data_IF_445318181786
#
_entry.id   IF_445318181786
#
_cell.length_a   1.000
_cell.length_b   1.000
_cell.length_c   1.000
_cell.angle_alpha   90.00
_cell.angle_beta   90.00
_cell.angle_gamma   90.00
#
_symmetry.space_group_name_H-M   'P 1'
#
loop_
_entity.id
_entity.type
_entity.pdbx_description
1 polymer ?
#
# COMPACT_ATOMS: atom_id res chain seq x y z
N UNK A 1 37.98 -7.34 33.28
CA UNK A 1 37.05 -6.36 33.55
C UNK A 1 36.82 -5.37 32.13
N UNK A 2 36.05 -5.62 32.02
CA UNK A 2 35.01 -4.61 30.77
C UNK A 2 33.97 -5.33 30.30
N UNK A 3 32.78 -5.08 31.21
CA UNK A 3 31.49 -5.39 31.03
C UNK A 3 30.57 -4.46 30.55
N UNK A 4 29.71 -4.49 29.58
CA UNK A 4 28.56 -4.43 28.85
C UNK A 4 28.47 -3.07 28.63
N UNK A 5 28.07 -2.27 27.24
CA UNK A 5 27.16 -1.27 26.71
C UNK A 5 26.86 -2.32 25.27
N UNK A 6 25.38 -3.08 25.31
CA UNK A 6 24.66 -3.68 24.54
C UNK A 6 23.24 -3.39 25.06
N UNK A 7 22.63 -2.94 25.52
CA UNK A 7 21.24 -2.73 25.92
C UNK A 7 20.51 -1.27 26.13
N UNK A 8 21.15 -0.30 25.22
CA UNK A 8 20.16 0.74 25.13
C UNK A 8 19.61 1.28 23.81
N UNK A 9 19.59 0.18 23.06
CA UNK A 9 18.96 0.76 21.67
C UNK A 9 17.58 0.03 21.47
N UNK A 10 17.70 -0.71 22.64
CA UNK A 10 15.93 -1.52 22.65
C UNK A 10 14.75 -0.68 23.41
N UNK A 11 15.26 -0.21 24.16
CA UNK A 11 14.42 0.35 25.20
C UNK A 11 13.45 2.07 24.54
N UNK A 12 14.25 2.27 23.31
CA UNK A 12 13.60 3.62 23.04
C UNK A 12 12.28 3.76 22.11
N UNK A 13 12.06 2.63 21.58
CA UNK A 13 10.54 2.47 20.91
C UNK A 13 9.27 2.77 21.55
N UNK A 14 9.69 2.78 22.92
CA UNK A 14 8.27 2.54 23.60
C UNK A 14 8.06 3.61 24.61
N UNK A 15 8.97 4.96 24.57
CA UNK A 15 8.84 6.45 25.12
C UNK A 15 8.47 6.96 24.59
N UNK A 16 8.22 6.88 22.91
CA UNK A 16 7.85 8.38 22.34
C UNK A 16 6.08 8.77 21.97
N UNK A 17 5.39 7.51 23.02
CA UNK A 17 4.24 7.77 23.21
C UNK A 17 3.58 8.86 24.09
N UNK A 18 4.87 9.72 24.64
CA UNK A 18 4.32 10.50 26.17
C UNK A 18 4.19 11.60 26.03
N UNK A 19 4.16 12.75 24.60
CA UNK A 19 4.28 14.56 24.95
C UNK A 19 3.55 14.67 23.70
N UNK A 20 1.96 14.50 23.68
CA UNK A 20 1.56 15.76 23.06
C UNK A 20 -0.17 15.43 23.42
N UNK A 21 -0.98 16.93 23.77
CA UNK A 21 -2.16 16.85 24.54
C UNK A 21 -3.12 16.91 23.44
N UNK A 22 -2.97 15.32 22.86
CA UNK A 22 -3.91 14.28 22.71
C UNK A 22 -4.27 13.38 23.56
N UNK A 23 -4.80 13.13 25.04
CA UNK A 23 -4.65 12.10 25.65
C UNK A 23 -5.70 10.74 25.12
N UNK A 24 -4.77 9.86 24.76
CA UNK A 24 -4.06 8.80 24.39
C UNK A 24 -4.15 7.87 25.84
N UNK A 25 -5.29 7.69 26.97
CA UNK A 25 -4.89 6.63 28.22
C UNK A 25 -4.27 5.44 27.52
N UNK A 26 -3.60 5.27 27.82
CA UNK A 26 -2.76 4.11 27.72
C UNK A 26 -3.57 2.46 27.84
N UNK A 27 -4.79 2.49 28.33
CA UNK A 27 -5.97 1.73 28.70
C UNK A 27 -6.81 1.97 27.37
N UNK A 28 -7.04 2.68 26.27
CA UNK A 28 -7.88 3.05 25.43
C UNK A 28 -7.15 3.41 23.77
N UNK A 29 -5.68 3.21 23.82
CA UNK A 29 -5.13 3.59 22.92
C UNK A 29 -5.94 2.76 21.25
N UNK A 30 -6.26 3.25 20.39
CA UNK A 30 -6.76 2.40 19.40
C UNK A 30 -5.80 1.97 18.25
N UNK A 31 -4.46 1.85 18.95
CA UNK A 31 -3.36 1.42 18.38
C UNK A 31 -3.30 0.19 19.46
N UNK A 32 -4.14 -0.69 19.32
CA UNK A 32 -3.50 -1.98 20.10
C UNK A 32 -2.44 -2.80 18.47
N UNK A 33 -1.30 -2.18 18.21
CA UNK A 33 0.04 -2.43 18.19
C UNK A 33 -0.09 -4.14 18.58
N UNK A 34 -0.93 -5.52 17.41
CA UNK A 34 -0.97 -6.66 18.19
C UNK A 34 0.57 -6.84 18.70
N UNK A 35 0.31 -7.23 20.05
CA UNK A 35 1.52 -7.22 21.24
C UNK A 35 2.32 -7.59 20.53
N UNK A 36 3.57 -7.05 20.23
CA UNK A 36 5.00 -7.30 19.66
C UNK A 36 5.19 -8.42 20.48
N UNK A 37 4.69 -9.49 20.33
CA UNK A 37 4.68 -10.70 20.95
C UNK A 37 6.52 -10.59 20.81
N UNK A 38 7.12 -10.46 21.77
CA UNK A 38 8.56 -11.04 21.37
C UNK A 38 8.58 -12.32 21.15
N UNK A 39 8.38 -12.27 19.55
CA UNK A 39 8.57 -13.89 19.28
C UNK A 39 10.45 -14.47 20.15
N UNK A 40 10.00 -14.60 21.02
CA UNK A 40 11.75 -15.80 21.26
C UNK A 40 11.84 -16.16 20.05
N UNK A 41 13.45 -15.55 19.53
CA UNK A 41 14.06 -16.02 18.13
C UNK A 41 13.13 -17.32 17.73
N UNK A 42 12.35 -16.62 17.09
CA UNK A 42 11.31 -18.00 16.27
C UNK A 42 12.43 -17.96 14.70
N UNK A 43 13.01 -19.54 14.33
CA UNK A 43 13.92 -19.66 12.91
C UNK A 43 13.19 -18.52 11.80
N UNK A 44 14.09 -17.85 11.31
CA UNK A 44 13.29 -17.00 10.06
C UNK A 44 12.71 -18.49 9.00
N UNK A 45 10.97 -18.06 8.94
CA UNK A 45 10.66 -19.07 8.23
C UNK A 45 11.27 -19.65 6.75
N UNK A 46 11.34 -21.19 6.11
CA UNK A 46 12.01 -21.09 5.29
C UNK A 46 12.05 -21.02 4.08
N UNK A 47 10.72 -19.94 4.04
CA UNK A 47 10.20 -19.82 3.12
C UNK A 47 10.68 -18.19 2.38
N UNK A 48 11.01 -17.26 3.41
CA UNK A 48 11.47 -15.58 3.42
C UNK A 48 12.82 -16.09 2.81
N UNK A 49 12.76 -14.79 1.44
CA UNK A 49 13.57 -14.54 0.72
C UNK A 49 14.83 -13.51 0.75
N UNK A 50 15.95 -13.79 0.98
CA UNK A 50 17.76 -13.22 1.53
C UNK A 50 17.48 -11.85 0.54
N UNK A 51 18.69 -11.06 1.46
CA UNK A 51 18.80 -9.79 0.51
C UNK A 51 17.84 -9.03 0.06
N UNK A 52 16.38 -9.05 1.03
CA UNK A 52 15.68 -7.82 0.70
C UNK A 52 15.79 -6.41 0.95
N UNK A 53 16.10 -5.99 2.14
CA UNK A 53 16.54 -5.02 2.76
C UNK A 53 17.85 -4.50 1.40
N UNK A 54 18.83 -5.12 1.16
CA UNK A 54 19.62 -4.58 -0.10
C UNK A 54 19.18 -4.41 -1.28
N UNK A 55 18.23 -4.78 -1.65
CA UNK A 55 17.34 -5.11 -2.82
C UNK A 55 16.23 -3.67 -3.13
N UNK A 56 15.75 -3.44 -1.79
CA UNK A 56 15.45 -1.87 -1.66
C UNK A 56 16.30 -1.11 -2.01
N UNK A 57 17.23 -0.88 -0.87
CA UNK A 57 17.98 -0.17 -1.23
C UNK A 57 18.41 0.46 -3.26
N UNK A 58 18.56 -0.89 -3.28
CA UNK A 58 19.01 -1.17 -4.92
C UNK A 58 17.82 -0.25 -5.74
N UNK A 59 16.69 -0.93 -5.66
CA UNK A 59 15.42 -0.24 -6.73
C UNK A 59 15.21 1.14 -6.32
N UNK A 60 15.22 1.77 -4.73
CA UNK A 60 15.28 2.73 -4.60
C UNK A 60 16.10 3.83 -4.90
N UNK A 61 17.72 3.92 -5.02
CA UNK A 61 18.86 4.05 -5.70
C UNK A 61 18.37 4.44 -7.21
N UNK A 62 18.05 3.74 -7.77
CA UNK A 62 17.76 3.66 -9.14
C UNK A 62 16.93 5.13 -9.28
N UNK A 63 15.77 4.83 -8.41
CA UNK A 63 14.63 6.24 -9.17
C UNK A 63 15.20 7.22 -8.70
N UNK A 64 15.72 7.28 -7.44
CA UNK A 64 16.40 8.29 -7.01
C UNK A 64 17.21 9.11 -7.51
N UNK A 65 17.88 8.39 -8.68
CA UNK A 65 19.08 8.67 -9.08
C UNK A 65 18.33 9.82 -10.43
N UNK A 66 17.51 9.75 -10.80
CA UNK A 66 16.48 10.13 -12.15
C UNK A 66 15.93 11.47 -11.36
N UNK A 67 15.42 11.04 -9.92
CA UNK A 67 14.80 12.11 -9.27
C UNK A 67 15.33 12.92 -7.96
N UNK A 68 16.62 13.07 -8.11
CA UNK A 68 17.37 13.47 -6.95
C UNK A 68 16.83 14.52 -6.39
N UNK A 69 16.27 15.50 -6.72
CA UNK A 69 15.43 16.46 -6.47
C UNK A 69 13.99 16.66 -6.28
N UNK A 70 12.93 16.14 -5.98
CA UNK A 70 11.79 15.90 -6.02
C UNK A 70 11.50 17.12 -6.66
N UNK A 71 10.48 17.66 -7.76
CA UNK A 71 10.53 18.78 -8.25
C UNK A 71 9.26 19.26 -7.67
N UNK A 72 9.00 20.76 -7.15
CA UNK A 72 7.52 21.20 -6.89
C UNK A 72 6.77 20.81 -7.82
N UNK A 73 5.17 21.28 -7.89
CA UNK A 73 4.31 21.43 -8.51
C UNK A 73 3.68 20.13 -9.02
N UNK A 74 2.59 20.42 -10.14
CA UNK A 74 1.67 19.33 -10.31
C UNK A 74 1.74 17.92 -10.79
N UNK A 75 3.18 18.00 -11.50
CA UNK A 75 3.84 16.87 -12.11
C UNK A 75 4.32 15.87 -11.07
N UNK A 76 4.49 16.24 -10.10
CA UNK A 76 5.32 15.94 -8.68
C UNK A 76 3.55 15.11 -7.50
N UNK A 77 2.43 15.47 -7.96
CA UNK A 77 1.36 15.27 -7.07
C UNK A 77 0.58 14.47 -7.70
N UNK A 78 0.97 13.45 -8.65
CA UNK A 78 0.26 12.49 -9.31
C UNK A 78 -0.30 11.17 -8.32
N UNK A 79 -0.54 10.53 -8.85
CA UNK A 79 -0.78 9.10 -8.12
C UNK A 79 0.23 7.98 -8.24
N UNK A 80 1.19 8.00 -8.94
CA UNK A 80 1.83 7.40 -9.69
C UNK A 80 3.01 7.88 -8.53
N UNK A 81 3.48 9.30 -8.03
CA UNK A 81 4.45 9.45 -6.98
C UNK A 81 4.00 9.24 -5.98
N UNK A 82 2.11 9.58 -5.35
CA UNK A 82 1.39 9.28 -4.17
C UNK A 82 2.42 8.15 -3.60
N UNK A 83 2.07 6.77 -4.53
CA UNK A 83 2.38 5.36 -4.49
C UNK A 83 3.72 5.50 -3.97
N UNK A 84 4.47 5.67 -4.67
CA UNK A 84 6.60 6.22 -4.82
C UNK A 84 6.97 6.45 -3.53
N UNK A 85 6.06 7.63 -3.00
CA UNK A 85 6.45 8.25 -1.82
C UNK A 85 5.72 7.52 -0.40
N UNK A 86 4.68 7.03 -1.05
CA UNK A 86 4.23 6.33 0.49
C UNK A 86 4.94 4.80 0.40
N UNK A 87 5.58 3.98 -0.57
CA UNK A 87 6.34 2.90 -0.17
C UNK A 87 7.75 3.54 0.26
N UNK A 88 8.37 4.59 -0.42
CA UNK A 88 9.99 4.87 0.20
C UNK A 88 9.83 5.39 1.89
N UNK A 89 8.67 5.98 2.30
CA UNK A 89 8.24 5.75 3.98
C UNK A 89 7.88 4.42 4.46
N UNK A 90 7.32 3.68 4.15
CA UNK A 90 7.18 2.17 4.43
C UNK A 90 8.65 1.55 4.44
N UNK A 91 9.76 1.78 3.63
CA UNK A 91 11.01 1.39 3.38
C UNK A 91 11.71 1.99 4.12
N UNK A 92 11.65 3.01 4.86
CA UNK A 92 12.02 3.90 5.92
C UNK A 92 11.70 3.34 7.27
N UNK A 93 10.63 3.26 7.61
CA UNK A 93 10.03 2.60 8.76
C UNK A 93 10.45 0.71 8.61
N UNK A 94 10.73 -0.16 8.05
CA UNK A 94 11.21 -1.21 8.21
C UNK A 94 13.14 -1.36 7.72
N UNK A 95 13.67 -0.28 7.22
CA UNK A 95 15.09 -0.58 7.02
C UNK A 95 15.81 0.70 8.02
N UNK A 96 15.31 1.55 8.43
CA UNK A 96 15.92 2.59 9.05
C UNK A 96 16.63 3.89 8.15
N UNK A 97 16.77 3.23 6.91
CA UNK A 97 17.23 4.55 5.83
C UNK A 97 16.85 5.85 6.12
N UNK A 98 17.63 7.10 6.19
CA UNK A 98 17.16 8.04 6.82
C UNK A 98 16.76 8.76 5.91
N UNK A 99 17.66 8.93 4.67
CA UNK A 99 17.73 9.60 3.70
C UNK A 99 16.06 9.07 2.72
N UNK A 100 15.48 8.20 2.83
CA UNK A 100 14.01 8.10 2.51
C UNK A 100 12.61 8.73 3.11
N UNK A 101 13.04 9.12 4.54
CA UNK A 101 11.75 9.39 5.15
C UNK A 101 12.29 11.11 4.59
N UNK A 102 13.83 12.21 4.64
CA UNK A 102 14.48 13.02 4.39
C UNK A 102 13.51 13.64 2.66
N UNK A 103 13.86 12.61 1.64
CA UNK A 103 13.31 12.60 0.63
C UNK A 103 12.00 13.25 0.47
N UNK A 104 11.01 12.14 1.08
CA UNK A 104 9.66 12.64 0.86
C UNK A 104 9.14 13.65 1.57
N UNK A 105 9.97 14.06 3.10
CA UNK A 105 9.67 15.55 3.65
C UNK A 105 9.87 16.52 2.99
N UNK A 106 10.89 16.49 2.32
CA UNK A 106 11.92 17.81 1.19
C UNK A 106 10.43 18.02 0.16
N UNK A 107 10.21 16.50 -0.63
CA UNK A 107 8.78 16.76 -1.44
C UNK A 107 7.83 17.41 -0.79
N UNK A 108 6.79 16.88 0.26
CA UNK A 108 6.08 17.07 0.73
C UNK A 108 6.28 18.90 1.17
N UNK A 109 6.95 19.39 1.92
CA UNK A 109 7.47 20.91 1.88
C UNK A 109 7.80 21.60 0.72
N UNK A 110 8.22 21.33 -0.62
CA UNK A 110 8.48 22.06 -1.56
C UNK A 110 6.86 21.97 -2.44
N UNK A 111 5.73 21.59 -1.74
CA UNK A 111 4.62 21.20 -2.52
C UNK A 111 3.67 21.95 -1.78
N UNK A 112 4.46 22.64 -0.25
CA UNK A 112 3.30 23.25 0.70
C UNK A 112 2.11 22.15 0.96
N UNK A 113 2.42 21.16 1.12
CA UNK A 113 1.54 20.16 1.45
C UNK A 113 0.31 19.77 0.98
N UNK A 114 0.22 20.66 -0.61
CA UNK A 114 -0.65 20.77 -1.31
C UNK A 114 -1.15 19.29 -2.06
N UNK A 115 -2.48 19.64 -2.85
CA UNK A 115 -2.62 19.06 -3.94
C UNK A 115 -2.28 18.93 -5.61
N UNK A 116 -2.61 18.45 -6.44
CA UNK A 116 -2.91 18.56 -7.79
C UNK A 116 -3.64 19.57 -7.79
N UNK A 117 -3.99 20.79 -8.80
CA UNK A 117 -5.27 21.74 -9.23
C UNK A 117 -6.20 20.42 -9.67
N UNK A 118 -7.24 19.75 -9.12
CA UNK A 118 -8.25 19.05 -9.58
C UNK A 118 -9.73 20.10 -9.59
N UNK A 119 -10.61 19.75 -10.47
CA UNK A 119 -11.91 19.60 -10.49
C UNK A 119 -12.97 19.38 -9.44
N UNK A 120 -13.55 20.48 -8.93
CA UNK A 120 -14.92 20.07 -7.89
C UNK A 120 -15.19 18.94 -7.57
N UNK A 121 -14.85 17.92 -8.68
CA UNK A 121 -15.66 16.59 -8.23
C UNK A 121 -15.02 15.55 -7.26
N UNK A 122 -13.92 15.73 -6.55
CA UNK A 122 -13.94 15.16 -5.06
C UNK A 122 -13.12 13.77 -6.24
N UNK A 123 -12.36 13.49 -7.03
CA UNK A 123 -11.95 12.17 -7.54
C UNK A 123 -10.98 12.12 -6.63
N UNK A 124 -10.99 10.67 -6.48
CA UNK A 124 -9.66 9.82 -5.47
C UNK A 124 -8.26 9.87 -6.08
N UNK A 125 -7.79 9.97 -7.79
CA UNK A 125 -6.86 10.03 -7.79
C UNK A 125 -6.13 11.15 -7.44
N UNK A 126 -6.53 12.62 -7.09
CA UNK A 126 -5.88 13.78 -7.38
C UNK A 126 -5.15 13.55 -5.89
N UNK A 127 -6.11 12.58 -4.64
CA UNK A 127 -5.93 13.06 -2.94
C UNK A 127 -5.18 11.62 -3.02
N UNK A 128 -4.30 10.70 -3.72
CA UNK A 128 -3.80 9.58 -3.28
C UNK A 128 -2.45 10.04 -2.87
N UNK A 129 -1.83 11.04 -2.78
CA UNK A 129 -0.55 11.76 -2.27
C UNK A 129 -0.72 12.12 -0.91
N UNK A 130 -1.72 12.00 -0.16
CA UNK A 130 -2.49 12.54 0.98
C UNK A 130 -1.86 11.40 1.88
N UNK A 131 -1.83 10.01 1.46
CA UNK A 131 -1.29 8.99 2.04
C UNK A 131 0.13 8.95 3.04
N UNK A 132 1.03 9.94 1.47
CA UNK A 132 2.19 10.45 2.08
C UNK A 132 2.32 11.02 3.31
N UNK A 133 1.34 11.88 3.52
CA UNK A 133 1.30 13.17 4.37
C UNK A 133 1.36 12.69 5.99
N UNK A 134 0.09 11.62 5.71
CA UNK A 134 -0.36 10.85 6.60
C UNK A 134 1.32 10.17 7.06
N UNK A 135 1.89 9.57 6.46
CA UNK A 135 3.02 8.45 7.05
C UNK A 135 4.10 9.76 7.31
N UNK A 136 4.37 11.01 6.78
CA UNK A 136 5.11 11.90 7.59
C UNK A 136 4.74 12.32 9.07
N UNK A 137 3.94 12.40 8.96
CA UNK A 137 2.98 12.81 10.06
C UNK A 137 3.12 11.76 11.30
N UNK A 138 3.13 10.34 11.13
CA UNK A 138 3.28 9.55 11.87
C UNK A 138 4.55 9.01 12.20
N UNK A 139 5.73 9.41 11.60
CA UNK A 139 7.13 9.10 11.29
C UNK A 139 7.34 10.27 11.62
N UNK A 140 7.14 11.61 12.38
CA UNK A 140 7.81 12.47 12.93
C UNK A 140 7.45 12.54 13.82
N UNK A 141 8.78 12.51 15.40
CA UNK A 141 8.52 12.41 16.30
C UNK A 141 7.59 13.55 17.16
N UNK A 142 7.49 15.06 16.00
CA UNK A 142 6.72 16.03 16.55
C UNK A 142 5.39 16.29 16.22
N UNK A 143 5.12 15.02 15.79
CA UNK A 143 3.54 14.93 14.94
C UNK A 143 2.67 16.69 15.03
N UNK A 144 3.66 16.55 13.43
CA UNK A 144 3.33 18.27 12.99
C UNK A 144 1.26 18.26 12.69
N UNK A 145 0.59 18.61 13.42
CA UNK A 145 -1.19 18.65 13.05
C UNK A 145 -1.33 19.89 11.45
N UNK A 146 -0.19 20.48 11.15
CA UNK A 146 -0.04 20.82 9.92
C UNK A 146 -0.08 20.45 9.01
N UNK A 147 0.29 19.06 8.56
CA UNK A 147 0.96 18.30 7.56
C UNK A 147 -0.26 17.94 7.35
N UNK A 148 -1.37 17.69 7.83
CA UNK A 148 -2.78 16.87 8.16
C UNK A 148 -4.22 18.02 7.43
N UNK A 149 -3.64 19.41 7.89
CA UNK A 149 -4.91 19.91 7.35
C UNK A 149 -4.87 20.10 6.19
N UNK A 150 -4.14 20.06 5.01
CA UNK A 150 -4.50 20.12 4.03
C UNK A 150 -5.45 19.09 3.03
N UNK A 151 -4.89 18.07 3.81
CA UNK A 151 -5.83 16.56 3.51
C UNK A 151 -6.77 16.74 4.67
N UNK A 152 -7.28 16.95 5.08
CA UNK A 152 -8.63 17.07 6.10
C UNK A 152 -9.71 17.68 5.21
N UNK A 153 -9.18 18.76 5.20
CA UNK A 153 -10.27 19.39 4.21
C UNK A 153 -11.05 18.92 2.92
N UNK A 154 -9.75 18.18 2.34
CA UNK A 154 -10.31 17.65 1.17
C UNK A 154 -11.34 16.39 1.45
N UNK A 155 -10.82 15.37 2.42
CA UNK A 155 -11.73 14.94 3.03
C UNK A 155 -13.00 14.76 3.57
N UNK A 156 -13.14 16.01 4.45
CA UNK A 156 -14.28 16.39 4.65
C UNK A 156 -15.11 16.70 3.96
N UNK A 157 -15.07 17.37 2.27
CA UNK A 157 -15.42 17.44 1.47
C UNK A 157 -16.45 16.32 0.95
N UNK A 158 -15.87 15.15 0.77
CA UNK A 158 -16.67 14.01 0.41
C UNK A 158 -17.22 13.31 1.66
N UNK A 159 -16.87 13.44 3.09
CA UNK A 159 -17.59 13.30 4.53
C UNK A 159 -18.91 14.28 4.23
N UNK A 160 -19.37 15.41 3.75
CA UNK A 160 -20.07 16.37 3.64
C UNK A 160 -20.89 16.04 2.53
N UNK A 161 -20.22 15.14 1.78
CA UNK A 161 -21.20 14.73 0.54
C UNK A 161 -21.85 14.07 0.50
N UNK A 162 -23.68 13.96 -0.20
CA UNK A 162 -24.66 13.19 0.30
C UNK A 162 -24.10 11.72 -1.29
N UNK A 163 -22.99 12.22 -2.06
CA UNK A 163 -23.20 10.98 -3.16
C UNK A 163 -22.54 10.12 -2.53
N UNK A 164 -22.42 9.23 -2.97
CA UNK A 164 -22.23 7.69 -3.07
C UNK A 164 -21.26 7.28 -4.21
N UNK A 165 -21.31 8.05 -5.56
CA UNK A 165 -21.13 7.48 -6.57
C UNK A 165 -19.61 8.19 -7.28
N UNK A 166 -19.06 8.30 -5.99
CA UNK A 166 -17.74 9.10 -6.32
C UNK A 166 -15.83 8.18 -6.58
N UNK A 167 -16.40 6.94 -6.07
CA UNK A 167 -15.60 5.60 -6.23
C UNK A 167 -16.21 4.63 -7.89
N UNK A 168 -15.88 5.12 -8.36
CA UNK A 168 -16.65 4.36 -9.54
C UNK A 168 -15.61 3.67 -10.32
N UNK A 169 -14.57 3.27 -10.08
CA UNK A 169 -13.16 2.41 -10.41
C UNK A 169 -12.62 2.60 -9.19
N UNK A 170 -12.18 0.71 -9.09
CA UNK A 170 -11.29 -0.02 -8.50
C UNK A 170 -10.10 0.54 -7.78
N UNK A 171 -9.24 1.58 -8.52
CA UNK A 171 -8.50 2.07 -8.47
C UNK A 171 -8.54 3.12 -7.43
N UNK A 172 -9.78 3.49 -6.75
CA UNK A 172 -10.22 4.90 -6.04
C UNK A 172 -9.95 4.17 -4.72
N UNK A 173 -10.26 3.01 -4.62
CA UNK A 173 -9.94 2.51 -3.01
C UNK A 173 -8.72 2.63 -2.37
N UNK A 174 -7.44 2.68 -3.38
CA UNK A 174 -6.21 2.51 -2.74
C UNK A 174 -6.03 3.95 -2.77
N UNK A 175 -6.36 4.82 -3.51
CA UNK A 175 -6.58 6.53 -3.49
C UNK A 175 -6.27 7.19 -2.59
N UNK A 176 -7.67 6.52 -2.04
CA UNK A 176 -8.06 7.65 -0.77
C UNK A 176 -8.66 6.78 0.38
N UNK A 177 -9.43 5.88 0.44
CA UNK A 177 -10.04 4.77 1.78
C UNK A 177 -8.91 4.66 2.55
N UNK A 178 -8.05 4.59 2.32
CA UNK A 178 -6.75 4.84 3.91
C UNK A 178 -6.93 6.49 4.70
N UNK A 179 -6.76 7.58 3.90
CA UNK A 179 -6.86 8.53 4.03
C UNK A 179 -8.36 8.73 5.28
N UNK A 180 -9.59 7.95 4.82
CA UNK A 180 -10.82 8.28 5.77
C UNK A 180 -10.48 7.12 7.08
N UNK A 181 -9.80 5.91 6.99
CA UNK A 181 -9.45 5.44 7.46
C UNK A 181 -8.43 5.99 9.20
N UNK A 182 -7.71 6.48 8.33
CA UNK A 182 -6.92 6.98 9.33
C UNK A 182 -7.06 8.55 10.25
N UNK A 183 -7.37 9.26 8.91
CA UNK A 183 -8.23 10.63 9.54
C UNK A 183 -9.37 10.26 11.04
N UNK A 184 -10.17 9.42 10.08
CA UNK A 184 -11.35 8.91 11.22
C UNK A 184 -11.05 8.87 12.69
N UNK A 185 -9.80 7.68 12.52
CA UNK A 185 -9.64 6.90 13.92
C UNK A 185 -8.36 7.91 14.61
N UNK A 186 -7.55 8.78 14.18
CA UNK A 186 -6.83 9.58 14.89
C UNK A 186 -7.54 10.78 15.03
N UNK A 187 -8.81 11.38 14.45
CA UNK A 187 -9.63 12.83 15.09
C UNK A 187 -10.89 11.89 15.79
N UNK A 188 -10.85 10.10 15.67
CA UNK A 188 -11.78 10.03 16.69
C UNK A 188 -13.50 10.35 16.34
N UNK A 189 -13.66 10.76 14.93
CA UNK A 189 -14.64 11.19 14.21
C UNK A 189 -15.43 9.87 13.41
N UNK A 190 -16.25 9.28 14.13
CA UNK A 190 -16.94 8.20 13.12
C UNK A 190 -17.38 8.34 11.73
N UNK A 191 -17.58 9.89 11.28
CA UNK A 191 -18.76 10.11 9.94
C UNK A 191 -17.40 9.82 9.11
N UNK A 192 -16.39 9.74 9.04
CA UNK A 192 -14.83 9.61 8.24
C UNK A 192 -14.97 8.15 8.00
N UNK A 193 -15.04 7.05 8.56
CA UNK A 193 -15.42 5.65 8.91
C UNK A 193 -16.35 5.12 7.93
N UNK A 194 -17.70 6.31 8.64
CA UNK A 194 -19.29 5.62 8.20
C UNK A 194 -18.85 5.84 6.75
N UNK A 195 -18.71 7.15 6.24
CA UNK A 195 -18.21 7.88 4.69
C UNK A 195 -17.79 6.67 4.01
N UNK A 196 -16.56 6.82 4.69
CA UNK A 196 -15.30 5.17 3.74
C UNK A 196 -16.39 4.17 3.36
N UNK A 197 -17.12 3.99 4.83
CA UNK A 197 -17.63 2.25 4.25
C UNK A 197 -18.78 2.49 2.99
N UNK A 198 -19.40 3.45 2.96
CA UNK A 198 -20.71 3.70 2.30
C UNK A 198 -20.20 3.79 0.64
N UNK A 199 -19.05 4.62 0.48
CA UNK A 199 -18.34 4.82 -0.93
C UNK A 199 -17.77 3.30 -0.83
N UNK A 200 -17.18 2.60 -0.30
CA UNK A 200 -16.86 1.41 -0.34
C UNK A 200 -17.50 0.50 -0.53
N UNK A 201 -18.95 0.04 -0.10
CA UNK A 201 -19.96 -0.45 -0.31
C UNK A 201 -20.99 -0.01 -1.59
N UNK A 202 -20.59 0.95 -1.89
CA UNK A 202 -21.45 1.52 -3.54
C UNK A 202 -20.65 0.93 -4.32
N UNK A 203 -19.52 1.42 -4.46
CA UNK A 203 -18.36 0.35 -5.41
C UNK A 203 -18.30 -0.86 -5.53
N UNK A 204 -18.56 -1.80 -4.31
CA UNK A 204 -18.44 -2.94 -4.09
C UNK A 204 -19.63 -3.53 -4.83
N UNK A 205 -20.98 -3.26 -4.67
CA UNK A 205 -22.06 -3.57 -4.61
C UNK A 205 -23.26 -2.90 -5.57
N UNK A 206 -23.13 -1.34 -6.00
CA UNK A 206 -23.87 -0.65 -6.75
C UNK A 206 -23.42 -0.13 -8.27
N UNK A 207 -21.80 0.07 -8.12
CA UNK A 207 -21.45 0.49 -9.33
C UNK A 207 -21.13 -0.28 -10.46
N UNK A 208 -22.13 -0.19 -11.17
CA UNK A 208 -22.42 -1.15 -12.71
C UNK A 208 -22.92 -2.35 -12.44
N UNK A 209 -23.43 -2.23 -11.07
CA UNK A 209 -23.99 -3.77 -10.74
C UNK A 209 -22.93 -4.51 -9.70
N UNK A 210 -21.80 -3.78 -9.37
CA UNK A 210 -20.94 -4.12 -8.36
C UNK A 210 -19.93 -4.68 -9.01
N UNK A 211 -18.78 -3.92 -8.38
CA UNK A 211 -17.39 -3.97 -9.08
C UNK A 211 -16.98 -5.19 -8.13
N UNK A 212 -17.22 -5.66 -6.95
CA UNK A 212 -16.87 -7.32 -6.55
C UNK A 212 -17.68 -8.32 -6.92
N UNK A 213 -16.79 -9.37 -7.74
CA UNK A 213 -16.73 -10.92 -8.24
C UNK A 213 -16.55 -11.68 -6.81
N UNK A 214 -18.23 -12.14 -6.05
CA UNK A 214 -18.14 -12.69 -4.59
C UNK A 214 -17.67 -14.33 -5.18
N UNK A 215 -17.81 -14.53 -6.62
CA UNK A 215 -17.52 -16.04 -6.98
C UNK A 215 -16.21 -16.54 -7.38
N UNK A 216 -15.42 -15.39 -8.04
CA UNK A 216 -14.08 -14.85 -8.25
C UNK A 216 -13.59 -14.58 -6.99
N UNK A 217 -13.51 -14.19 -5.82
CA UNK A 217 -13.07 -13.01 -4.94
C UNK A 217 -11.50 -12.24 -6.06
N UNK A 218 -12.48 -11.47 -6.98
CA UNK A 218 -11.79 -10.35 -7.49
C UNK A 218 -12.65 -9.62 -7.60
N UNK A 219 -11.99 -8.14 -8.25
CA UNK A 219 -12.87 -6.86 -8.45
C UNK A 219 -12.73 -7.13 -9.87
N UNK A 220 -13.39 -6.46 -9.87
CA UNK A 220 -13.38 -5.55 -11.90
C UNK A 220 -13.33 -4.51 -12.01
N UNK A 221 -12.55 -3.89 -12.88
CA UNK A 221 -11.78 -2.27 -12.53
C UNK A 221 -13.30 -1.51 -12.56
N UNK A 222 -14.10 -1.46 -13.33
CA UNK A 222 -15.37 -0.99 -13.52
C UNK A 222 -16.11 -1.17 -14.12
N UNK A 223 -17.47 -0.52 -14.27
CA UNK A 223 -18.76 -1.08 -14.57
C UNK A 223 -18.60 -1.92 -15.92
N UNK A 224 -17.70 -1.38 -17.02
CA UNK A 224 -17.20 -1.86 -18.51
C UNK A 224 -16.81 -3.45 -18.45
N UNK A 225 -16.42 -4.00 -17.51
CA UNK A 225 -15.93 -4.97 -17.11
C UNK A 225 -16.67 -6.27 -16.59
N UNK A 226 -18.13 -5.30 -15.75
CA UNK A 226 -18.76 -6.56 -14.42
C UNK A 226 -19.61 -7.59 -15.17
N UNK A 227 -19.00 -8.92 -15.29
CA UNK A 227 -19.72 -10.02 -15.80
C UNK A 227 -18.42 -10.42 -16.90
N UNK A 228 -17.83 -9.48 -16.89
CA UNK A 228 -16.63 -10.29 -17.72
C UNK A 228 -15.49 -11.17 -17.16
N UNK A 229 -15.26 -12.11 -18.29
CA UNK A 229 -13.63 -12.67 -17.68
C UNK A 229 -12.56 -12.17 -17.73
N UNK A 230 -12.47 -10.30 -16.72
CA UNK A 230 -11.63 -9.80 -17.08
C UNK A 230 -11.28 -9.49 -15.94
N UNK A 231 -10.07 -9.48 -15.25
CA UNK A 231 -9.93 -9.00 -13.78
C UNK A 231 -8.26 -8.42 -13.64
N UNK A 232 -8.23 -7.45 -13.69
CA UNK A 232 -7.02 -6.27 -14.37
C UNK A 232 -5.86 -6.36 -12.65
N UNK A 233 -5.25 -6.87 -13.34
CA UNK A 233 -4.24 -7.40 -12.01
C UNK A 233 -3.41 -6.23 -11.32
N UNK A 234 -3.36 -5.52 -11.96
CA UNK A 234 -2.86 -3.68 -11.03
C UNK A 234 -4.09 -3.51 -10.52
N UNK A 235 -5.85 -3.57 -10.77
CA UNK A 235 -6.70 -3.18 -9.75
C UNK A 235 -6.83 -3.70 -8.68
N UNK A 236 -7.04 -5.08 -9.28
CA UNK A 236 -6.99 -6.04 -7.90
C UNK A 236 -5.55 -5.71 -6.55
N UNK A 237 -4.90 -5.54 -7.83
CA UNK A 237 -3.40 -5.26 -6.90
C UNK A 237 -3.39 -3.45 -6.09
N UNK A 238 -4.08 -2.76 -6.37
CA UNK A 238 -4.84 -1.48 -5.61
C UNK A 238 -6.00 -1.78 -4.59
N UNK A 239 -6.80 -2.56 -4.92
CA UNK A 239 -7.81 -3.02 -3.92
C UNK A 239 -6.83 -3.57 -2.74
N UNK A 240 -6.26 -4.77 -2.52
CA UNK A 240 -5.91 -5.62 -1.92
C UNK A 240 -4.44 -4.71 -1.01
N UNK A 241 -4.03 -3.60 -1.27
CA UNK A 241 -3.08 -2.33 -0.88
C UNK A 241 -4.50 -1.89 0.10
N UNK A 242 -5.58 -1.54 -0.45
CA UNK A 242 -6.48 -0.39 0.17
C UNK A 242 -6.58 -0.92 1.28
N UNK A 243 -7.29 -2.46 1.21
CA UNK A 243 -7.68 -3.16 2.61
C UNK A 243 -6.67 -3.48 3.59
N UNK A 244 -5.48 -3.80 3.14
CA UNK A 244 -4.65 -3.92 4.11
C UNK A 244 -4.07 -2.53 4.96
N UNK A 245 -3.98 -1.45 4.20
CA UNK A 245 -3.91 0.15 4.66
C UNK A 245 -5.06 0.56 6.02
N UNK A 246 -6.25 0.00 5.68
CA UNK A 246 -7.46 0.35 6.27
C UNK A 246 -7.16 -0.86 7.27
N UNK A 247 -7.12 -1.90 7.44
CA UNK A 247 -6.86 -2.56 8.71
C UNK A 247 -5.54 -2.66 9.26
N UNK A 248 -4.25 -1.81 9.18
CA UNK A 248 -3.48 -1.56 9.65
C UNK A 248 -3.80 -0.32 10.63
N UNK A 249 -4.55 0.33 10.66
CA UNK A 249 -5.29 1.35 11.46
C UNK A 249 -6.67 1.28 12.02
N UNK A 250 -7.40 0.72 11.65
CA UNK A 250 -8.70 0.38 11.70
C UNK A 250 -9.15 -0.65 13.32
N UNK A 251 -10.09 -0.02 14.31
CA UNK A 251 -9.38 -0.99 15.34
C UNK A 251 -10.71 -1.75 15.27
N UNK A 252 -10.46 -3.34 15.54
CA UNK A 252 -10.95 -4.45 15.70
C UNK A 252 -12.94 -4.34 16.15
N UNK A 253 -12.76 -3.49 16.77
CA UNK A 253 -14.19 -3.23 16.96
C UNK A 253 -14.81 -2.04 16.21
N UNK A 254 -14.49 -2.46 15.26
CA UNK A 254 -15.31 -1.60 13.96
C UNK A 254 -16.27 -2.08 13.70
N UNK A 255 -17.72 -1.83 13.19
CA UNK A 255 -18.57 -3.23 12.93
C UNK A 255 -18.26 -3.79 10.74
N UNK A 256 -17.31 -3.27 10.57
CA UNK A 256 -16.96 -3.31 9.07
C UNK A 256 -15.40 -4.01 9.28
N UNK A 257 -15.03 -4.16 10.40
CA UNK A 257 -13.51 -4.54 10.27
C UNK A 257 -13.39 -5.88 9.62
N UNK A 258 -14.46 -6.80 10.36
CA UNK A 258 -14.30 -8.29 9.39
C UNK A 258 -14.88 -8.92 8.27
N UNK A 259 -15.27 -7.30 7.76
CA UNK A 259 -15.83 -7.68 6.18
C UNK A 259 -14.28 -7.30 5.57
N UNK A 260 -13.63 -6.68 5.58
CA UNK A 260 -12.45 -6.11 5.19
C UNK A 260 -11.62 -7.36 5.05
N UNK A 261 -11.58 -7.89 6.67
CA UNK A 261 -10.74 -9.22 7.00
C UNK A 261 -11.27 -10.19 6.07
N UNK A 262 -11.81 -10.75 5.86
CA UNK A 262 -13.02 -11.53 4.93
C UNK A 262 -12.72 -11.36 3.71
N UNK A 263 -13.09 -10.04 3.10
CA UNK A 263 -12.34 -10.12 1.50
C UNK A 263 -10.66 -9.55 1.55
N UNK A 264 -10.10 -9.57 2.21
CA UNK A 264 -8.63 -10.11 1.83
C UNK A 264 -8.41 -11.47 2.53
N UNK A 265 -9.07 -12.39 2.66
CA UNK A 265 -8.94 -13.47 2.75
C UNK A 265 -9.05 -14.21 1.40
N UNK A 266 -10.29 -13.97 1.45
CA UNK A 266 -11.15 -14.32 -0.26
C UNK A 266 -10.25 -13.55 -1.37
N UNK A 267 -9.58 -12.64 -1.70
CA UNK A 267 -8.67 -12.12 -3.04
C UNK A 267 -7.40 -13.11 -2.56
N UNK A 268 -6.73 -13.62 -1.32
CA UNK A 268 -5.60 -14.02 -0.70
C UNK A 268 -5.95 -15.27 -2.07
N UNK A 269 -7.21 -15.87 -1.21
CA UNK A 269 -7.04 -17.10 -2.12
C UNK A 269 -7.24 -17.31 -3.72
N UNK A 270 -7.68 -16.42 -4.14
CA UNK A 270 -8.58 -16.16 -5.37
C UNK A 270 -6.86 -16.26 -6.24
N UNK A 271 -6.04 -14.96 -5.99
CA UNK A 271 -4.53 -14.92 -6.19
C UNK A 271 -3.51 -15.47 -5.96
N UNK A 272 -3.94 -16.41 -5.32
CA UNK A 272 -3.29 -17.82 -4.79
C UNK A 272 -3.29 -18.89 -6.01
N UNK A 273 -4.54 -19.32 -6.63
CA UNK A 273 -5.35 -20.29 -7.83
C UNK A 273 -4.85 -19.16 -8.89
N UNK A 274 -4.46 -18.28 -9.24
CA UNK A 274 -4.12 -18.04 -10.23
C UNK A 274 -2.69 -17.24 -10.50
N UNK A 275 -1.45 -17.41 -9.68
CA UNK A 275 -0.52 -17.53 -9.61
C UNK A 275 0.47 -17.98 -10.65
N UNK A 276 0.98 -17.74 -11.63
CA UNK A 276 1.56 -18.42 -12.91
C UNK A 276 2.77 -19.56 -12.30
N UNK A 277 3.34 -20.69 -12.86
CA UNK A 277 4.19 -21.15 -12.67
C UNK A 277 5.56 -20.54 -12.46
N UNK A 278 5.74 -19.23 -13.60
CA UNK A 278 6.52 -18.67 -13.26
C UNK A 278 7.56 -17.02 -11.93
N UNK A 279 6.05 -17.24 -10.99
CA UNK A 279 5.89 -16.65 -9.65
C UNK A 279 5.18 -15.25 -9.74
N UNK A 280 4.84 -14.80 -11.27
CA UNK A 280 4.13 -13.88 -11.32
C UNK A 280 2.56 -13.94 -11.40
N UNK A 281 1.93 -12.81 -11.36
CA UNK A 281 0.88 -12.57 -12.18
C UNK A 281 0.74 -12.27 -13.32
N UNK A 282 -0.22 -11.93 -14.33
CA UNK A 282 -0.28 -11.62 -15.41
C UNK A 282 -1.30 -10.68 -15.71
N UNK A 283 -1.22 -9.96 -16.08
CA UNK A 283 -2.16 -8.08 -16.38
C UNK A 283 -3.58 -9.48 -16.34
N UNK A 284 -4.24 -9.75 -16.94
CA UNK A 284 -5.53 -10.58 -16.67
C UNK A 284 -5.34 -11.84 -15.61
N UNK A 285 -5.76 -11.20 -15.21
CA UNK A 285 -6.62 -12.38 -13.80
C UNK A 285 -7.38 -13.73 -14.49
N UNK A 286 -8.37 -13.31 -14.73
CA UNK A 286 -9.20 -14.38 -15.33
C UNK A 286 -8.94 -15.25 -16.58
N UNK A 287 -7.72 -14.95 -17.18
CA UNK A 287 -7.65 -15.20 -18.19
C UNK A 287 -5.69 -14.91 -19.22
N UNK A 288 -4.59 -15.70 -18.31
CA UNK A 288 -3.30 -15.60 -18.21
C UNK A 288 -2.96 -15.91 -19.89
N UNK A 289 -3.90 -16.63 -21.36
CA UNK A 289 -3.30 -16.38 -22.56
C UNK A 289 -3.90 -14.70 -23.00
N UNK A 290 -4.67 -14.30 -22.40
CA UNK A 290 -4.85 -12.82 -22.92
C UNK A 290 -4.01 -11.62 -22.31
N UNK A 291 -3.09 -11.33 -23.20
CA UNK A 291 -1.54 -10.38 -22.61
C UNK A 291 -0.76 -11.61 -21.72
N UNK A 292 -0.17 -12.26 -22.08
CA UNK A 292 0.55 -13.36 -21.37
C UNK A 292 2.18 -12.50 -20.69
N UNK A 293 2.87 -12.79 -19.91
CA UNK A 293 3.96 -12.32 -19.38
C UNK A 293 4.02 -12.02 -18.24
N UNK A 294 4.83 -11.86 -17.10
CA UNK A 294 4.73 -10.89 -15.72
C UNK A 294 4.64 -9.36 -15.80
N UNK A 295 3.64 -9.23 -14.98
CA UNK A 295 3.79 -7.57 -14.72
C UNK A 295 3.64 -7.74 -13.59
N UNK A 296 4.87 -6.49 -13.45
CA UNK A 296 5.60 -6.22 -11.90
C UNK A 296 4.53 -5.20 -10.85
N UNK A 297 3.83 -4.73 -11.27
CA UNK A 297 2.70 -3.66 -10.38
C UNK A 297 1.77 -4.57 -9.60
N UNK A 298 1.02 -5.06 -10.67
CA UNK A 298 0.15 -6.32 -10.07
C UNK A 298 0.70 -6.91 -8.77
N UNK A 299 1.67 -7.77 -9.24
CA UNK A 299 2.28 -8.85 -8.25
C UNK A 299 2.86 -8.44 -7.45
N UNK A 300 3.74 -7.17 -7.28
CA UNK A 300 4.22 -6.41 -6.10
C UNK A 300 2.93 -5.79 -5.43
N UNK A 301 1.84 -5.55 -5.13
CA UNK A 301 1.06 -5.63 -4.65
C UNK A 301 0.12 -6.65 -4.14
N UNK A 302 0.45 -7.78 -4.83
CA UNK A 302 -0.01 -8.86 -4.04
C UNK A 302 0.60 -9.66 -3.30
N UNK A 303 2.31 -9.40 -3.51
CA UNK A 303 3.07 -9.58 -2.13
C UNK A 303 3.15 -8.54 -1.27
N UNK A 304 2.88 -7.24 -1.41
CA UNK A 304 2.47 -6.69 -0.26
C UNK A 304 1.27 -6.97 0.87
N UNK A 305 0.48 -7.05 0.15
CA UNK A 305 -0.96 -7.52 1.16
C UNK A 305 -1.12 -8.83 1.71
N UNK A 306 -0.32 -10.08 0.65
CA UNK A 306 -0.92 -11.41 1.43
C UNK A 306 0.41 -11.25 2.53
N UNK A 307 1.67 -10.58 2.18
CA UNK A 307 2.43 -10.54 3.85
C UNK A 307 2.10 -9.94 4.65
N UNK A 308 1.40 -8.77 4.80
CA UNK A 308 1.05 -8.21 5.71
C UNK A 308 -0.13 -9.11 5.83
N UNK A 309 -1.01 -9.52 5.43
CA UNK A 309 -2.01 -10.50 6.41
C UNK A 309 -1.06 -11.91 6.76
N UNK A 310 -0.28 -12.67 6.25
CA UNK A 310 0.66 -13.55 6.98
C UNK A 310 0.99 -12.89 8.27
N UNK A 311 1.57 -11.50 8.38
CA UNK A 311 2.56 -10.65 9.48
C UNK A 311 1.16 -10.56 10.88
N UNK A 312 0.23 -10.46 10.14
CA UNK A 312 -0.71 -10.01 10.85
C UNK A 312 -1.44 -11.12 11.48
N UNK A 313 -1.58 -12.46 11.25
CA UNK A 313 -2.00 -13.72 11.41
C UNK A 313 -3.63 -13.62 10.77
N UNK A 314 -3.66 -13.42 10.31
CA UNK A 314 -4.79 -13.40 9.01
C UNK A 314 -4.72 -14.55 7.79
N UNK A 315 -3.44 -14.66 7.44
CA UNK A 315 -3.82 -15.49 6.24
C UNK A 315 -2.53 -16.48 6.84
N UNK A 316 -2.48 -17.95 6.70
CA UNK A 316 -1.30 -18.92 7.12
C UNK A 316 0.15 -18.56 6.06
N UNK A 317 0.87 -18.61 6.62
CA UNK A 317 2.17 -18.42 6.70
C UNK A 317 2.72 -19.58 6.37
N UNK A 318 2.48 -21.11 6.19
CA UNK A 318 2.78 -21.89 5.73
C UNK A 318 2.20 -22.15 3.95
N UNK A 319 1.35 -21.48 4.22
CA UNK A 319 0.43 -21.75 2.68
C UNK A 319 0.49 -20.54 1.65
N UNK A 320 0.47 -19.39 2.23
CA UNK A 320 0.88 -18.25 1.47
C UNK A 320 2.40 -17.58 1.15
N UNK A 321 2.75 -17.85 2.02
CA UNK A 321 4.56 -18.03 2.33
C UNK A 321 5.46 -18.57 1.32
N UNK A 322 5.39 -19.42 0.60
CA UNK A 322 5.70 -20.02 -0.89
C UNK A 322 5.42 -19.29 -1.95
N UNK A 323 4.32 -18.93 -1.97
CA UNK A 323 3.44 -18.12 -2.89
C UNK A 323 4.38 -16.15 -2.87
N UNK A 324 3.95 -15.86 -2.00
CA UNK A 324 5.11 -14.65 -1.89
C UNK A 324 6.22 -14.20 -2.39
N UNK A 325 6.63 -15.45 -1.71
CA UNK A 325 8.74 -15.48 -1.93
C UNK A 325 8.86 -15.97 -3.58
N UNK A 326 8.19 -16.81 -4.03
CA UNK A 326 8.57 -17.07 -5.41
C UNK A 326 7.90 -15.84 -6.45
N UNK A 327 6.78 -14.98 -6.37
CA UNK A 327 6.72 -14.39 -6.44
C UNK A 327 8.14 -12.85 -6.29
N UNK A 328 7.97 -12.38 -5.16
CA UNK A 328 9.30 -11.54 -4.89
C UNK A 328 10.47 -11.89 -5.45
N UNK A 329 11.30 -13.42 -5.73
CA UNK A 329 12.15 -13.85 -6.23
C UNK A 329 12.30 -13.82 -7.53
N UNK A 330 11.23 -14.25 -8.30
CA UNK A 330 10.70 -13.76 -9.82
C UNK A 330 11.04 -12.41 -10.14
N UNK A 331 9.96 -11.57 -9.49
CA UNK A 331 10.98 -10.27 -9.72
C UNK A 331 11.94 -9.69 -9.93
N UNK A 332 12.91 -10.01 -8.51
CA UNK A 332 14.21 -9.83 -8.94
C UNK A 332 14.71 -10.15 -9.65
N UNK A 333 14.40 -11.63 -9.87
CA UNK A 333 15.29 -12.49 -11.24
C UNK A 333 15.25 -11.75 -12.44
N UNK A 334 13.88 -11.57 -12.79
CA UNK A 334 13.71 -11.07 -14.17
C UNK A 334 13.05 -9.98 -14.54
N UNK A 335 12.86 -8.88 -13.58
CA UNK A 335 12.73 -7.45 -13.66
C UNK A 335 13.55 -6.02 -13.18
N UNK A 336 13.96 -6.88 -12.33
CA UNK A 336 15.38 -5.66 -11.74
C UNK A 336 16.19 -6.01 -12.13
N UNK A 337 16.94 -4.70 -12.85
CA UNK A 337 18.64 -5.17 -13.81
C UNK A 337 19.62 -4.70 -12.31
N UNK A 338 20.42 -6.32 -12.36
CA UNK A 338 21.13 -6.23 -11.06
C UNK A 338 22.45 -4.95 -11.02
N UNK A 339 22.55 -4.55 -12.16
CA UNK A 339 23.39 -3.63 -12.09
C UNK A 339 23.64 -2.04 -11.53
N UNK A 340 22.19 -1.91 -11.75
CA UNK A 340 21.73 -0.57 -11.56
C UNK A 340 20.08 -0.21 -10.52
N UNK A 341 19.43 -1.28 -10.78
CA UNK A 341 18.64 -1.43 -9.78
C UNK A 341 17.09 -0.93 -10.58
N UNK A 342 17.24 -0.50 -11.95
CA UNK A 342 15.65 -0.19 -12.61
C UNK A 342 15.27 -1.68 -12.51
N UNK A 343 13.68 -1.69 -12.22
CA UNK A 343 12.67 -2.11 -12.37
C UNK A 343 11.64 -2.11 -13.50
N UNK A 344 11.90 -2.58 -14.68
CA UNK A 344 11.28 -3.18 -15.58
C UNK A 344 10.24 -4.00 -15.35
N UNK A 345 9.12 -4.35 -16.95
CA UNK A 345 7.94 -5.03 -17.35
C UNK A 345 6.66 -4.27 -16.02
N UNK A 346 6.88 -3.15 -16.01
CA UNK A 346 5.82 -2.51 -14.94
C UNK A 346 4.91 -2.00 -16.59
N UNK A 347 3.17 -2.46 -16.25
CA UNK A 347 2.44 -2.02 -16.97
C UNK A 347 2.08 -0.21 -16.87
N UNK A 348 1.88 -0.04 -18.14
CA UNK A 348 2.03 1.56 -18.34
C UNK A 348 0.50 2.07 -17.38
N UNK A 349 0.64 3.60 -17.61
CA UNK A 349 -0.69 3.74 -16.91
C UNK A 349 -2.02 3.62 -18.03
N UNK A 350 -2.77 3.69 -17.32
CA UNK A 350 -4.60 2.88 -18.05
C UNK A 350 -5.06 2.37 -16.92
N UNK A 351 -6.08 1.62 -17.79
CA UNK A 351 -7.50 1.24 -16.96
C UNK A 351 -8.23 0.16 -17.48
N UNK A 352 -6.82 -0.97 -18.06
CA UNK A 352 -7.73 -2.43 -18.47
C UNK A 352 -6.61 -3.23 -18.58
N UNK A 353 -6.04 -4.28 -18.78
CA UNK A 353 -5.27 -5.35 -19.12
C UNK A 353 -4.69 -5.16 -20.68
N UNK A 354 -5.67 -4.23 -21.92
CA UNK A 354 -5.14 -3.96 -23.00
C UNK A 354 -4.23 -2.90 -22.89
N UNK A 355 -4.39 -1.91 -21.71
CA UNK A 355 -3.57 -0.54 -21.91
C UNK A 355 -1.83 -0.56 -21.92
N UNK A 356 -1.47 0.11 -22.88
CA UNK A 356 0.23 0.10 -22.61
C UNK A 356 0.54 -1.01 -23.30
N UNK A 357 0.15 -1.94 -23.84
CA UNK A 357 0.44 -3.00 -24.53
C UNK A 357 1.58 -2.80 -25.52
N UNK A 358 2.44 -3.80 -25.84
CA UNK A 358 3.20 -4.96 -24.81
C UNK A 358 3.92 -4.20 -23.03
N UNK A 359 3.88 -5.05 -22.47
CA UNK A 359 4.50 -5.07 -21.26
C UNK A 359 6.17 -5.27 -21.27
N UNK A 360 7.18 -4.21 -21.41
CA UNK A 360 8.51 -5.55 -21.22
C UNK A 360 9.44 -4.52 -20.66
N UNK A 361 10.81 -5.13 -20.74
CA UNK A 361 11.92 -4.32 -19.53
C UNK A 361 12.13 -3.02 -19.80
N UNK A 362 11.67 -2.03 -20.98
CA UNK A 362 11.60 -0.83 -21.05
C UNK A 362 10.17 -0.17 -20.31
N UNK A 363 9.75 -0.91 -19.68
CA UNK A 363 7.90 -0.25 -19.04
C UNK A 363 8.38 -0.36 -17.96
N UNK A 364 8.59 1.08 -17.10
CA UNK A 364 9.20 1.27 -16.18
C UNK A 364 8.29 2.73 -15.99
N UNK A 365 7.38 2.63 -13.99
CA UNK A 365 6.96 3.59 -13.81
C UNK A 365 6.54 3.55 -12.05
N UNK A 366 6.75 4.70 -12.35
CA UNK A 366 6.89 5.25 -10.29
C UNK A 366 6.29 4.48 -9.47
N UNK A 367 4.99 4.43 -9.51
CA UNK A 367 4.27 3.41 -9.01
C UNK A 367 4.59 1.86 -9.33
N UNK A 368 5.33 1.40 -9.70
CA UNK A 368 5.82 -0.17 -9.92
C UNK A 368 6.58 0.06 -8.62
N UNK A 369 7.61 0.89 -8.79
CA UNK A 369 8.66 1.78 -7.26
C UNK A 369 8.01 1.67 -6.77
N UNK A 370 6.84 2.24 -5.97
CA UNK A 370 6.36 2.27 -4.79
C UNK A 370 5.77 1.00 -4.13
N UNK A 371 5.33 0.17 -5.22
CA UNK A 371 4.93 -1.21 -4.75
C UNK A 371 5.60 -1.70 -4.50
N UNK A 372 7.61 -2.08 -5.25
CA UNK A 372 7.91 -2.77 -4.79
C UNK A 372 8.22 -2.46 -3.66
N UNK A 373 8.56 -1.13 -2.99
CA UNK A 373 8.90 -0.67 -1.58
C UNK A 373 8.12 -0.92 -0.71
N UNK A 374 6.80 -1.36 -1.07
CA UNK A 374 5.62 -1.57 -0.07
C UNK A 374 6.07 -2.92 0.10
N UNK A 375 6.01 -3.80 -1.07
CA UNK A 375 6.20 -5.38 -0.78
C UNK A 375 7.55 -5.83 0.16
N UNK A 376 8.85 -5.10 -0.11
CA UNK A 376 10.53 -5.18 0.22
C UNK A 376 9.94 -4.87 1.71
N UNK A 377 9.13 -3.79 2.36
CA UNK A 377 9.07 -3.07 3.67
C UNK A 377 8.29 -4.37 4.70
N UNK A 378 7.53 -4.84 4.06
CA UNK A 378 6.32 -5.83 4.00
C UNK A 378 7.21 -7.25 4.55
N UNK A 379 7.80 -7.78 3.73
CA UNK A 379 9.11 -8.86 3.96
C UNK A 379 10.27 -8.44 4.73
N UNK A 380 10.70 -7.43 4.76
CA UNK A 380 11.43 -6.93 6.06
C UNK A 380 10.90 -7.30 7.26
N UNK A 381 9.64 -6.72 7.48
CA UNK A 381 9.21 -6.44 8.91
C UNK A 381 8.74 -8.33 9.14
N UNK A 382 8.15 -9.32 8.12
CA UNK A 382 7.99 -10.29 8.55
C UNK A 382 9.33 -11.27 8.09
N UNK A 383 10.22 -10.86 7.64
CA UNK A 383 11.57 -12.15 7.54
C UNK A 383 12.37 -11.86 8.08
N UNK A 384 12.83 -10.91 8.88
CA UNK A 384 13.90 -9.78 9.17
C UNK A 384 14.60 -8.98 7.99
N UNK A 385 15.75 -8.80 8.32
CA UNK A 385 16.68 -7.42 7.34
C UNK A 385 17.60 -8.95 6.54
#
# INVERSE_FOLDING_TARGET
MVKIRTLSLILWFCSICRITGFYLDERDSPIQHPQTRILALAQRPAYCPTNIAASIVLVNNYWQSFNANPPPGPNSLTWGNGTYFGGALFAYSATGVLTYWKYVLKWANSNQWSFAPHPPTNEADYLSVGYAYILLYLLDPKHPTSYLIPLDREIRGFVNSPRLDLWTWVDALHMVMPQFAYLGVMKKDPRYLEKMYQLFNYAKTQEGGGLWDPVKGLWWRDRNFVGRNIYWSRGNGWAIAALVKVLDILPSTDPHYQEYVSMLQQMAAALAACQQPNGFWYVNLGDPTNFPGGETSGTLFFVYGITWGIRNGLLNGATYGPIVAKAWNAVNRYTVDPSNGRLGYCQGPGYAPASRQPVTSASTYDYGFGAYLLAGAELVKLCGR
#
